data_IF_427424742329
#
_entry.id   IF_427424742329
#
_cell.length_a   1.000
_cell.length_b   1.000
_cell.length_c   1.000
_cell.angle_alpha   90.00
_cell.angle_beta   90.00
_cell.angle_gamma   90.00
#
_symmetry.space_group_name_H-M   'P 1'
#
loop_
_entity.id
_entity.type
_entity.pdbx_description
1 polymer ?
#
# COMPACT_ATOMS: atom_id res chain seq x y z
N UNK A 1 -20.94 1.91 5.53
CA UNK A 1 -19.88 2.89 5.12
C UNK A 1 -18.62 1.87 4.88
N UNK A 2 -18.11 2.60 3.78
CA UNK A 2 -16.65 2.01 3.86
C UNK A 2 -15.61 2.12 4.47
N UNK A 3 -15.00 1.43 5.25
CA UNK A 3 -13.69 2.19 6.27
C UNK A 3 -12.88 2.72 5.46
N UNK A 4 -12.59 3.95 5.31
CA UNK A 4 -11.39 4.29 5.02
C UNK A 4 -10.25 4.47 5.52
N UNK A 5 -8.48 3.44 4.86
CA UNK A 5 -7.84 2.96 5.59
C UNK A 5 -6.65 4.50 5.39
N UNK A 6 -6.18 4.99 6.24
CA UNK A 6 -5.08 5.77 6.66
C UNK A 6 -3.83 5.36 6.10
N UNK A 7 -3.79 6.64 5.18
CA UNK A 7 -2.27 5.85 4.28
C UNK A 7 -1.53 5.88 4.78
N UNK A 8 -1.17 6.65 6.14
CA UNK A 8 -0.17 6.41 7.05
C UNK A 8 -0.07 4.81 7.45
N UNK A 9 -1.07 4.23 7.76
CA UNK A 9 -0.62 2.71 8.05
C UNK A 9 -0.24 1.34 7.16
N UNK A 10 -0.22 1.68 5.43
CA UNK A 10 0.10 1.28 4.76
C UNK A 10 1.47 1.65 4.36
N UNK A 11 2.01 0.17 4.39
CA UNK A 11 3.33 -0.18 3.66
C UNK A 11 3.96 -0.10 2.53
N UNK A 12 2.84 -1.41 1.68
CA UNK A 12 2.87 -1.14 0.14
C UNK A 12 1.55 -1.62 -0.23
N UNK A 13 1.47 -1.42 -1.48
CA UNK A 13 0.16 -2.25 -2.46
C UNK A 13 0.42 -3.10 -3.82
N UNK A 14 -0.31 -3.79 -3.95
CA UNK A 14 -0.65 -4.71 -5.47
C UNK A 14 -1.49 -5.09 -5.79
N UNK A 15 -1.72 -4.97 -6.68
CA UNK A 15 -2.98 -5.61 -7.54
C UNK A 15 -3.24 -7.10 -7.17
N UNK A 16 -4.64 -7.84 -7.30
CA UNK A 16 -4.74 -8.88 -7.16
C UNK A 16 -4.46 -10.13 -7.98
N UNK A 17 -3.94 -10.84 -7.86
CA UNK A 17 -3.28 -12.19 -8.75
C UNK A 17 -4.15 -12.59 -10.38
N UNK A 18 -3.65 -12.37 -11.10
CA UNK A 18 -4.71 -12.69 -12.27
C UNK A 18 -5.47 -14.31 -11.87
N UNK A 19 -6.16 -14.18 -11.90
CA UNK A 19 -6.88 -16.18 -11.62
C UNK A 19 -8.26 -15.49 -10.72
N UNK A 20 -8.24 -14.46 -9.86
CA UNK A 20 -9.44 -14.46 -9.36
C UNK A 20 -10.00 -13.50 -9.80
N UNK A 21 -11.80 -13.82 -9.99
CA UNK A 21 -12.70 -13.54 -10.90
C UNK A 21 -13.34 -12.20 -10.28
N UNK A 22 -12.74 -11.34 -9.44
CA UNK A 22 -13.13 -10.23 -8.49
C UNK A 22 -11.92 -9.41 -8.35
N UNK A 23 -11.80 -8.10 -9.13
CA UNK A 23 -10.60 -7.30 -9.28
C UNK A 23 -10.93 -6.72 -7.92
N UNK A 24 -9.74 -6.44 -7.23
CA UNK A 24 -8.85 -6.01 -6.15
C UNK A 24 -7.95 -5.35 -5.88
N UNK A 25 -7.49 -4.36 -5.18
CA UNK A 25 -6.10 -3.87 -4.44
C UNK A 25 -5.76 -4.29 -3.12
N UNK A 26 -4.64 -4.88 -3.13
CA UNK A 26 -4.43 -5.16 -1.76
C UNK A 26 -3.82 -4.48 -1.32
N UNK A 27 -3.77 -4.05 -0.05
CA UNK A 27 -3.03 -2.86 0.70
C UNK A 27 -1.99 -3.74 1.89
N UNK A 28 -0.86 -3.75 2.04
CA UNK A 28 -0.18 -4.34 2.90
C UNK A 28 0.17 -3.25 4.21
N UNK A 29 -0.44 -3.81 5.09
CA UNK A 29 0.01 -2.82 6.31
C UNK A 29 1.04 -2.90 6.80
N UNK A 30 1.74 -1.67 7.58
CA UNK A 30 3.02 -1.48 8.41
C UNK A 30 2.87 -3.13 9.35
N UNK A 31 2.09 -3.52 10.01
CA UNK A 31 1.64 -4.25 10.74
C UNK A 31 1.50 -5.52 9.80
N UNK A 32 2.37 -5.63 8.63
CA UNK A 32 2.27 -7.11 7.55
C UNK A 32 0.66 -7.64 7.19
N UNK A 33 0.05 -7.24 7.83
CA UNK A 33 -1.62 -7.49 7.60
C UNK A 33 -2.04 -6.98 5.99
N UNK A 34 -2.48 -7.80 5.35
CA UNK A 34 -2.95 -7.86 3.86
C UNK A 34 -4.62 -7.44 3.71
N UNK A 35 -4.69 -6.64 3.28
CA UNK A 35 -6.20 -5.97 3.34
C UNK A 35 -6.97 -5.94 1.29
N UNK A 36 -7.94 -6.13 1.54
CA UNK A 36 -8.58 -6.46 -0.08
C UNK A 36 -9.08 -5.15 0.17
N UNK A 37 -9.36 -4.39 -0.93
CA UNK A 37 -9.87 -3.45 -1.56
C UNK A 37 -10.56 -3.23 -2.59
N UNK A 38 -11.57 -2.45 -3.21
CA UNK A 38 -11.96 -2.40 -4.00
C UNK A 38 -11.01 -1.65 -5.07
N UNK A 39 -10.86 -1.57 -6.50
CA UNK A 39 -9.83 -1.20 -7.02
C UNK A 39 -10.60 0.37 -7.84
N UNK A 40 -11.32 0.87 -7.41
CA UNK A 40 -12.22 1.90 -7.84
C UNK A 40 -12.80 3.04 -6.78
N UNK A 41 -12.06 3.03 -5.42
CA UNK A 41 -11.87 3.98 -4.56
C UNK A 41 -11.45 4.76 -4.53
N UNK A 42 -11.96 6.42 -4.49
CA UNK A 42 -11.17 7.27 -4.71
C UNK A 42 -9.88 7.50 -4.08
N UNK A 43 -10.39 6.98 -2.41
CA UNK A 43 -9.22 7.55 -1.80
C UNK A 43 -8.02 6.16 -1.89
N UNK A 44 -8.20 5.20 -2.13
CA UNK A 44 -7.19 4.49 -2.70
C UNK A 44 -5.74 5.26 -3.46
N UNK A 45 -5.87 6.06 -4.59
CA UNK A 45 -4.80 6.42 -5.17
C UNK A 45 -3.91 7.88 -4.58
N UNK A 46 -4.86 8.26 -3.43
CA UNK A 46 -4.04 9.24 -2.48
C UNK A 46 -3.13 8.18 -1.51
N UNK A 47 -3.39 6.90 -1.00
CA UNK A 47 -2.75 5.44 -0.83
C UNK A 47 -1.41 5.49 -1.17
N UNK A 48 -1.94 5.32 -2.44
CA UNK A 48 -0.59 4.56 -3.63
C UNK A 48 0.44 5.72 -4.03
N UNK A 49 -0.08 6.82 -4.04
CA UNK A 49 0.70 8.09 -4.10
C UNK A 49 1.91 8.37 -2.86
N UNK A 50 1.03 8.16 -1.91
CA UNK A 50 2.07 8.18 -0.48
C UNK A 50 2.79 6.95 0.04
N UNK A 51 2.47 5.70 -0.72
CA UNK A 51 3.65 4.54 -0.35
C UNK A 51 4.58 4.64 -1.74
N UNK A 52 4.40 5.24 -2.82
CA UNK A 52 5.27 5.57 -4.03
C UNK A 52 6.37 6.55 -3.83
N UNK A 53 5.71 7.64 -2.71
CA UNK A 53 6.76 8.45 -2.51
C UNK A 53 7.35 7.64 -1.03
N UNK A 54 7.00 6.84 -0.08
CA UNK A 54 7.94 6.11 0.51
C UNK A 54 8.72 5.04 0.06
N UNK A 55 8.33 4.61 -1.14
CA UNK A 55 8.99 3.87 -2.11
C UNK A 55 10.24 4.28 -1.94
N UNK A 56 10.26 5.58 -3.00
CA UNK A 56 11.73 6.58 -3.74
C UNK A 56 12.02 6.87 -2.24
N UNK A 57 11.98 7.44 -1.18
CA UNK A 57 12.44 7.49 -0.02
C UNK A 57 13.33 6.08 0.60
N UNK A 58 12.72 4.91 0.58
CA UNK A 58 13.57 4.09 1.03
C UNK A 58 14.96 3.38 -0.05
N UNK A 59 14.19 3.75 -1.49
CA UNK A 59 15.99 3.46 -2.25
C UNK A 59 16.67 4.19 -1.79
N UNK A 60 16.75 5.66 -1.98
CA UNK A 60 17.47 6.85 -1.71
C UNK A 60 18.14 6.50 -0.46
N UNK A 61 17.61 5.50 0.58
CA UNK A 61 18.47 5.13 1.59
C UNK A 61 18.70 3.87 1.74
N UNK A 62 19.22 3.44 0.88
CA UNK A 62 19.45 1.93 0.09
C UNK A 62 18.89 0.91 1.05
N UNK A 63 17.99 1.27 1.41
CA UNK A 63 16.85 0.27 1.92
C UNK A 63 16.85 -1.50 1.86
N UNK A 64 17.43 -2.28 2.63
CA UNK A 64 17.70 -3.68 1.71
C UNK A 64 16.71 -4.78 1.91
N UNK A 65 15.57 -4.17 2.45
CA UNK A 65 14.47 -5.05 3.02
C UNK A 65 13.53 -4.66 1.07
N UNK A 66 12.79 -6.14 1.33
CA UNK A 66 11.80 -6.41 -0.06
C UNK A 66 10.61 -5.02 -0.05
N UNK A 67 10.25 -4.91 1.12
CA UNK A 67 9.03 -4.25 1.88
C UNK A 67 9.50 -2.39 2.54
N UNK A 68 9.04 -1.37 2.57
CA UNK A 68 9.80 -0.48 3.15
C UNK A 68 9.04 0.03 4.32
N UNK A 69 9.19 -0.73 5.11
CA UNK A 69 8.68 -1.02 6.51
C UNK A 69 9.31 0.25 7.80
N UNK A 70 10.37 0.63 7.73
CA UNK A 70 11.77 1.44 8.04
C UNK A 70 11.27 2.72 8.01
N UNK A 71 11.04 3.71 7.21
CA UNK A 71 10.61 4.93 6.52
C UNK A 71 9.15 5.41 7.51
N UNK A 72 9.48 6.09 8.50
CA UNK A 72 8.16 6.52 9.17
C UNK A 72 7.40 7.76 7.76
N UNK A 73 5.90 7.06 8.48
CA UNK A 73 4.86 7.94 7.26
C UNK A 73 5.04 9.26 7.96
N UNK A 74 5.04 10.89 6.80
CA UNK A 74 5.07 12.04 7.82
C UNK A 74 3.63 12.29 7.71
#
# INVERSE_FOLDING_TARGET
KNKRIDKKLVADYREQAKGCSLPAMILVTRRGRELCTPPNEPWLQEVMKHVDHLKKLCKKKNYQHTRCFGVKPE
#
